data_IF_510688643320
#
_entry.id   IF_510688643320
#
_cell.length_a   1.000
_cell.length_b   1.000
_cell.length_c   1.000
_cell.angle_alpha   90.00
_cell.angle_beta   90.00
_cell.angle_gamma   90.00
#
_symmetry.space_group_name_H-M   'P 1'
#
loop_
_entity.id
_entity.type
_entity.pdbx_description
1 polymer ?
#
# COMPACT_ATOMS: atom_id res chain seq x y z
N UNK A 1 7.36 -31.56 14.01
CA UNK A 1 7.14 -31.02 12.33
C UNK A 1 6.22 -30.18 12.40
N UNK A 2 5.06 -29.97 12.82
CA UNK A 2 3.74 -28.97 12.45
C UNK A 2 4.12 -28.05 13.60
N UNK A 3 4.36 -28.03 15.28
CA UNK A 3 5.35 -26.97 15.25
C UNK A 3 6.32 -25.95 14.94
N UNK A 4 7.70 -26.83 14.43
CA UNK A 4 8.27 -26.28 13.37
C UNK A 4 7.90 -25.05 12.71
N UNK A 5 6.95 -25.98 11.67
CA UNK A 5 6.50 -25.43 10.63
C UNK A 5 5.31 -23.90 11.48
N UNK A 6 5.38 -23.77 12.29
CA UNK A 6 4.04 -22.51 12.89
C UNK A 6 5.63 -21.87 13.81
N UNK A 7 6.92 -22.06 13.72
CA UNK A 7 7.77 -21.56 14.57
C UNK A 7 8.84 -20.88 13.30
N UNK A 8 8.18 -21.02 12.15
CA UNK A 8 8.79 -20.71 10.72
C UNK A 8 9.93 -20.93 10.15
N UNK A 9 10.71 -22.46 10.71
CA UNK A 9 11.56 -23.50 11.03
C UNK A 9 11.62 -24.36 9.61
N UNK A 10 11.15 -23.97 8.85
CA UNK A 10 10.80 -24.55 7.21
C UNK A 10 11.86 -25.50 6.72
N UNK A 11 13.15 -25.33 7.32
CA UNK A 11 14.17 -26.26 6.70
C UNK A 11 14.31 -27.17 7.45
N UNK A 12 13.78 -27.70 9.22
CA UNK A 12 14.13 -28.13 9.79
C UNK A 12 12.63 -29.21 9.64
N UNK A 13 11.60 -28.45 9.37
CA UNK A 13 10.08 -29.15 9.08
C UNK A 13 10.76 -30.04 7.85
N UNK A 14 11.66 -29.56 6.99
CA UNK A 14 11.30 -30.38 5.71
C UNK A 14 12.44 -31.31 6.17
N UNK A 15 13.66 -31.16 6.28
CA UNK A 15 14.69 -32.49 6.84
C UNK A 15 13.68 -33.63 7.62
N UNK A 16 12.74 -33.37 8.82
CA UNK A 16 12.18 -34.16 9.85
C UNK A 16 11.08 -34.72 8.90
N UNK A 17 10.67 -34.71 7.68
CA UNK A 17 9.42 -34.62 7.26
C UNK A 17 10.34 -36.04 5.97
N UNK A 18 11.42 -35.50 5.86
CA UNK A 18 12.50 -36.57 4.75
C UNK A 18 12.92 -37.71 5.67
N UNK A 19 13.68 -37.34 7.01
CA UNK A 19 14.02 -38.48 8.01
C UNK A 19 12.60 -39.67 8.25
N UNK A 20 11.47 -38.85 8.14
CA UNK A 20 10.01 -39.80 8.78
C UNK A 20 10.51 -40.83 7.34
N UNK A 21 9.95 -40.38 5.81
CA UNK A 21 9.77 -41.08 5.31
C UNK A 21 10.84 -42.30 4.46
N UNK A 22 12.37 -42.12 5.13
CA UNK A 22 13.57 -42.52 5.39
C UNK A 22 12.75 -44.30 5.80
N UNK A 23 12.31 -43.40 6.93
CA UNK A 23 11.74 -44.99 7.65
C UNK A 23 10.75 -45.75 7.38
N UNK A 24 10.05 -44.77 7.24
CA UNK A 24 8.17 -44.82 7.08
C UNK A 24 7.84 -44.33 5.63
N UNK A 25 8.41 -45.42 4.51
CA UNK A 25 7.85 -44.63 3.33
C UNK A 25 6.45 -44.44 2.89
N UNK A 26 5.51 -45.07 3.50
CA UNK A 26 4.07 -45.42 3.67
C UNK A 26 3.45 -43.96 3.98
N UNK A 27 3.95 -43.41 5.04
CA UNK A 27 3.59 -42.15 6.17
C UNK A 27 3.10 -41.42 5.38
N UNK A 28 1.63 -41.15 4.82
CA UNK A 28 1.41 -40.47 4.28
C UNK A 28 0.66 -38.91 4.78
N UNK A 29 1.22 -38.81 6.08
CA UNK A 29 1.07 -37.29 6.93
C UNK A 29 2.29 -36.83 6.46
N UNK A 30 3.36 -37.40 6.61
CA UNK A 30 4.75 -37.18 6.40
C UNK A 30 4.82 -36.40 5.18
N UNK A 31 4.15 -37.43 4.33
CA UNK A 31 4.53 -36.68 2.51
C UNK A 31 3.67 -35.61 2.07
N UNK A 32 2.44 -35.56 2.84
CA UNK A 32 1.43 -34.45 2.23
C UNK A 32 2.16 -32.96 3.11
N UNK A 33 3.07 -33.11 4.00
CA UNK A 33 3.48 -32.24 5.02
C UNK A 33 4.39 -31.64 4.40
N UNK A 34 5.60 -32.58 3.97
CA UNK A 34 6.82 -31.99 2.82
C UNK A 34 6.22 -31.76 1.42
N UNK A 35 5.21 -32.08 0.89
CA UNK A 35 4.97 -31.64 -0.16
C UNK A 35 3.98 -29.81 -0.36
N UNK A 36 3.73 -29.66 1.21
CA UNK A 36 3.47 -28.36 1.27
C UNK A 36 4.58 -27.66 1.83
N UNK A 37 5.41 -28.04 2.45
CA UNK A 37 6.85 -27.61 2.92
C UNK A 37 7.52 -27.00 1.14
N UNK A 38 7.78 -27.78 0.63
CA UNK A 38 8.32 -27.82 -0.46
C UNK A 38 7.68 -26.67 -1.18
N UNK A 39 6.40 -26.61 -1.93
CA UNK A 39 5.98 -25.78 -2.40
C UNK A 39 5.77 -24.41 -2.09
N UNK A 40 5.00 -24.12 -0.17
CA UNK A 40 5.54 -23.04 0.39
C UNK A 40 7.54 -22.36 -0.18
N UNK A 41 8.27 -23.25 0.06
CA UNK A 41 9.74 -22.74 -0.31
C UNK A 41 9.46 -22.35 -1.21
N UNK A 42 8.83 -22.90 -2.31
CA UNK A 42 9.06 -22.74 -3.90
C UNK A 42 8.46 -21.21 -3.96
N UNK A 43 7.28 -20.98 -3.22
CA UNK A 43 6.74 -19.62 -3.67
C UNK A 43 7.61 -18.60 -2.90
N UNK A 44 8.47 -18.84 -1.84
CA UNK A 44 8.97 -17.60 -1.04
C UNK A 44 10.35 -17.51 -2.15
N UNK A 45 11.05 -18.34 -2.88
CA UNK A 45 12.65 -18.64 -3.52
C UNK A 45 11.64 -17.65 -4.36
N UNK A 46 10.40 -17.82 -4.98
CA UNK A 46 9.62 -16.88 -6.43
C UNK A 46 9.89 -15.83 -6.12
N UNK A 47 9.00 -15.71 -4.69
CA UNK A 47 9.18 -14.09 -4.53
C UNK A 47 10.70 -13.07 -4.04
N UNK A 48 11.58 -14.04 -3.32
CA UNK A 48 12.52 -13.32 -3.52
C UNK A 48 13.15 -12.77 -4.73
N UNK A 49 12.77 -13.91 -5.84
CA UNK A 49 13.52 -13.27 -6.99
C UNK A 49 13.12 -12.10 -7.48
N UNK A 50 11.32 -12.25 -6.88
CA UNK A 50 10.43 -10.60 -7.68
C UNK A 50 11.27 -9.50 -6.77
N UNK A 51 11.37 -9.85 -5.65
CA UNK A 51 12.18 -8.70 -5.22
C UNK A 51 13.64 -8.02 -5.32
N UNK A 52 14.08 -8.89 -6.28
CA UNK A 52 15.74 -8.97 -6.79
C UNK A 52 15.35 -7.62 -8.36
N UNK A 53 14.80 -8.33 -9.03
CA UNK A 53 14.51 -8.01 -10.33
C UNK A 53 13.74 -6.44 -9.83
N UNK A 54 12.50 -6.08 -8.71
CA UNK A 54 11.68 -5.28 -8.45
C UNK A 54 13.06 -3.97 -7.91
N UNK A 55 13.91 -4.37 -7.25
CA UNK A 55 14.75 -3.34 -6.60
C UNK A 55 15.92 -3.34 -7.92
N UNK A 56 16.20 -4.25 -8.90
CA UNK A 56 16.51 -3.88 -10.29
C UNK A 56 16.08 -3.46 -11.12
N UNK A 57 15.02 -2.39 -10.68
CA UNK A 57 13.99 -1.43 -11.84
C UNK A 57 13.66 -2.76 -12.89
N UNK A 58 13.72 -4.19 -12.90
CA UNK A 58 13.05 -4.89 -14.33
C UNK A 58 11.15 -4.66 -13.66
N UNK A 59 10.84 -4.14 -13.87
CA UNK A 59 9.57 -4.04 -13.61
C UNK A 59 8.88 -5.06 -14.15
N UNK A 60 8.80 -5.08 -15.77
CA UNK A 60 8.51 -6.28 -16.08
C UNK A 60 8.42 -7.80 -15.22
N UNK A 61 9.80 -8.31 -15.14
CA UNK A 61 10.02 -9.68 -14.53
C UNK A 61 8.88 -9.57 -13.36
N UNK A 62 9.76 -8.72 -12.59
CA UNK A 62 8.66 -8.52 -11.15
C UNK A 62 7.64 -8.85 -11.29
N UNK A 63 6.66 -7.95 -12.46
CA UNK A 63 5.28 -8.02 -12.28
C UNK A 63 5.19 -9.44 -12.37
N UNK A 64 6.11 -10.18 -13.66
CA UNK A 64 5.27 -11.72 -14.48
C UNK A 64 5.48 -12.71 -12.69
N UNK A 65 6.74 -12.27 -12.24
CA UNK A 65 6.56 -13.24 -10.72
C UNK A 65 5.52 -12.80 -10.01
N UNK A 66 5.45 -11.99 -9.26
CA UNK A 66 4.39 -11.34 -8.55
C UNK A 66 3.33 -12.40 -8.98
N UNK A 67 2.71 -12.19 -10.39
CA UNK A 67 1.33 -12.87 -11.02
C UNK A 67 1.94 -14.70 -10.30
N UNK A 68 3.09 -14.76 -10.69
CA UNK A 68 2.93 -16.50 -10.59
C UNK A 68 3.02 -17.10 -9.32
N UNK A 69 3.63 -16.23 -8.23
CA UNK A 69 3.32 -15.86 -6.83
C UNK A 69 1.76 -16.06 -6.48
N UNK A 70 1.10 -15.26 -7.19
CA UNK A 70 -0.32 -15.56 -6.44
C UNK A 70 -0.77 -16.58 -7.40
N UNK A 71 -0.75 -16.38 -8.54
CA UNK A 71 -1.21 -17.60 -8.73
C UNK A 71 -1.35 -19.30 -8.05
N UNK A 72 0.11 -19.29 -7.30
CA UNK A 72 0.30 -20.47 -5.90
C UNK A 72 -0.21 -20.11 -5.20
N UNK A 73 -0.27 -18.58 -4.68
CA UNK A 73 -1.04 -18.20 -3.33
C UNK A 73 -1.79 -17.12 -3.63
N UNK A 74 -3.04 -17.06 -3.82
CA UNK A 74 -3.84 -16.09 -3.92
C UNK A 74 -3.75 -15.09 -3.06
N UNK A 75 -3.83 -15.92 -1.35
CA UNK A 75 -3.55 -15.34 -0.57
C UNK A 75 -2.11 -14.63 -0.10
N UNK A 76 -1.46 -14.18 -0.48
CA UNK A 76 0.10 -13.91 -0.09
C UNK A 76 0.47 -12.22 -0.34
N UNK A 77 0.25 -11.98 1.13
CA UNK A 77 -0.11 -10.09 1.46
C UNK A 77 1.35 -9.34 0.70
N UNK A 78 2.36 -9.72 0.63
CA UNK A 78 3.26 -9.37 -0.25
C UNK A 78 3.86 -8.73 -1.32
N UNK A 79 3.12 -10.27 -2.40
CA UNK A 79 3.18 -10.04 -3.63
C UNK A 79 1.87 -9.17 -4.29
N UNK A 80 0.95 -9.32 -3.57
CA UNK A 80 -0.26 -7.89 -3.35
C UNK A 80 -0.08 -6.89 -3.56
N UNK A 81 0.82 -6.84 -1.73
CA UNK A 81 1.42 -5.29 -2.06
C UNK A 81 1.86 -5.04 -2.77
N UNK A 82 2.90 -5.46 -3.03
CA UNK A 82 4.21 -4.83 -3.93
C UNK A 82 3.67 -4.81 -5.29
N UNK A 83 2.94 -5.51 -5.87
CA UNK A 83 2.68 -5.71 -7.84
C UNK A 83 1.40 -4.04 -7.40
N UNK A 84 0.95 -4.32 -6.41
CA UNK A 84 -0.26 -2.88 -6.11
C UNK A 84 0.85 -1.66 -6.01
N UNK A 85 1.91 -1.37 -5.33
CA UNK A 85 2.69 -0.04 -5.70
C UNK A 85 3.25 -0.10 -7.04
N UNK A 86 4.35 -1.30 -7.88
CA UNK A 86 4.26 -1.23 -9.11
C UNK A 86 3.25 -0.56 -9.55
N UNK A 87 1.79 -1.00 -9.53
CA UNK A 87 1.13 -0.52 -10.92
C UNK A 87 0.95 0.92 -10.35
N UNK A 88 0.73 1.80 -8.53
CA UNK A 88 0.74 3.04 -8.66
C UNK A 88 1.55 3.78 -8.99
N UNK A 89 3.13 2.98 -9.45
CA UNK A 89 4.72 3.60 -9.75
C UNK A 89 4.27 3.75 -11.48
N UNK A 90 3.76 3.08 -11.77
CA UNK A 90 2.93 3.15 -13.33
C UNK A 90 2.20 3.52 -13.82
N UNK A 91 1.16 4.15 -13.01
CA UNK A 91 0.05 5.54 -12.62
C UNK A 91 -1.01 4.43 -13.14
N UNK A 92 -1.36 2.69 -13.03
CA UNK A 92 -2.54 1.61 -13.15
C UNK A 92 -3.27 1.94 -12.02
N UNK A 93 -3.79 2.67 -11.98
CA UNK A 93 -4.62 3.34 -10.93
C UNK A 93 -5.49 2.26 -10.30
N UNK A 94 -6.82 1.99 -11.33
CA UNK A 94 -7.28 0.75 -11.37
C UNK A 94 -7.41 -0.41 -10.82
N UNK A 95 -5.41 -1.14 -11.06
CA UNK A 95 -5.05 -2.42 -11.18
C UNK A 95 -4.26 -2.14 -9.52
N UNK A 96 -3.57 -0.73 -9.31
CA UNK A 96 -3.53 -0.85 -8.05
C UNK A 96 -4.77 -0.83 -7.15
N UNK A 97 -5.61 0.16 -7.07
CA UNK A 97 -6.50 -0.28 -6.23
C UNK A 97 -7.14 -1.82 -6.26
N UNK A 98 -7.06 -2.73 -6.96
CA UNK A 98 -7.26 -3.96 -6.89
C UNK A 98 -6.61 -4.87 -6.05
N UNK A 99 -5.13 -4.82 -6.34
CA UNK A 99 -4.53 -6.05 -5.64
C UNK A 99 -3.93 -5.20 -3.91
N UNK A 100 -4.23 -3.62 -4.23
CA UNK A 100 -4.24 -3.17 -2.30
C UNK A 100 -5.69 -3.43 -1.92
N UNK A 101 -7.16 -3.67 -2.28
CA UNK A 101 -7.59 -4.20 -1.50
C UNK A 101 -7.39 -5.33 -1.00
N UNK A 102 -7.20 -6.19 -1.69
CA UNK A 102 -6.89 -7.97 -1.64
C UNK A 102 -5.77 -7.38 -0.44
N UNK A 103 -4.64 -7.30 -0.60
CA UNK A 103 -3.83 -7.07 0.89
C UNK A 103 -4.02 -6.25 2.27
N UNK A 104 -4.93 -5.34 1.72
CA UNK A 104 -5.48 -4.80 2.93
C UNK A 104 -6.66 -5.61 3.93
N UNK A 105 -7.12 -7.03 2.50
CA UNK A 105 -8.50 -8.05 2.63
C UNK A 105 -7.42 -8.70 3.85
N UNK A 106 -6.50 -9.32 3.66
CA UNK A 106 -5.37 -10.36 4.14
C UNK A 106 -4.88 -9.89 5.55
N UNK A 107 -4.10 -8.59 5.64
CA UNK A 107 -3.51 -7.85 6.75
C UNK A 107 -4.57 -6.54 6.96
N UNK A 108 -5.27 -6.27 7.83
CA UNK A 108 -6.33 -5.73 8.05
C UNK A 108 -5.66 -4.68 9.25
N UNK A 109 -4.17 -4.80 9.43
CA UNK A 109 -3.21 -4.37 10.39
C UNK A 109 -2.24 -3.78 9.80
N UNK A 110 -2.36 -3.67 7.87
CA UNK A 110 -1.06 -2.93 6.99
C UNK A 110 -1.28 -1.34 6.78
N UNK A 111 -0.98 -0.66 7.72
CA UNK A 111 -1.34 1.06 7.49
C UNK A 111 -1.06 1.58 6.51
N UNK A 112 0.54 1.30 5.69
CA UNK A 112 0.83 1.59 4.48
C UNK A 112 0.31 0.74 3.22
N UNK A 113 -0.64 0.01 2.97
CA UNK A 113 -1.40 -0.65 2.11
C UNK A 113 -2.52 -0.05 2.13
N UNK A 114 -3.11 0.36 3.39
CA UNK A 114 -4.42 1.27 2.94
C UNK A 114 -3.86 2.42 2.85
N UNK A 115 -3.02 3.04 3.10
CA UNK A 115 -2.10 4.44 2.05
C UNK A 115 -2.44 4.38 0.91
N UNK A 116 -1.45 3.72 0.50
CA UNK A 116 -1.34 3.22 -0.58
C UNK A 116 -2.60 3.19 -1.92
N UNK A 117 -3.83 2.36 -1.45
CA UNK A 117 -4.46 2.51 -1.54
C UNK A 117 -5.89 3.71 -1.67
N UNK A 118 -5.18 4.22 -1.05
CA UNK A 118 -5.76 6.04 -0.49
C UNK A 118 -5.53 6.35 -1.75
N UNK A 119 -3.91 6.42 -2.11
CA UNK A 119 -3.25 6.73 -3.31
C UNK A 119 -3.87 6.75 -4.62
N UNK A 120 -4.13 5.25 -5.13
CA UNK A 120 -4.78 4.38 -6.19
C UNK A 120 -5.95 5.18 -6.10
N UNK A 121 -6.86 5.05 -5.28
CA UNK A 121 -8.65 5.63 -5.49
C UNK A 121 -8.42 7.51 -5.50
N UNK A 122 -7.70 7.87 -4.80
CA UNK A 122 -7.17 9.53 -5.74
C UNK A 122 -7.12 9.94 -6.88
N UNK A 123 -5.95 8.72 -7.27
CA UNK A 123 -5.58 8.77 -8.68
C UNK A 123 -7.13 8.08 -9.47
N UNK A 124 -8.37 7.79 -9.19
CA UNK A 124 -9.11 7.51 -9.99
C UNK A 124 -9.93 8.66 -9.67
N UNK A 125 -9.84 9.59 -8.67
CA UNK A 125 -10.92 10.65 -8.61
C UNK A 125 -11.70 10.07 -7.48
N UNK A 126 -11.30 8.62 -6.83
CA UNK A 126 -12.46 8.42 -5.66
C UNK A 126 -12.44 8.86 -4.49
N UNK A 127 -12.57 10.25 -4.44
CA UNK A 127 -12.21 10.96 -3.39
C UNK A 127 -12.58 10.58 -1.97
N UNK A 128 -13.76 10.19 -1.81
CA UNK A 128 -14.42 9.63 -0.53
C UNK A 128 -13.85 8.34 0.28
N UNK A 129 -13.58 7.29 -1.06
CA UNK A 129 -13.00 6.35 -0.55
C UNK A 129 -11.62 6.14 -0.32
N UNK A 130 -10.85 7.10 -0.70
CA UNK A 130 -9.53 7.88 -0.78
C UNK A 130 -9.34 8.00 0.80
N UNK A 131 -10.45 8.93 1.07
CA UNK A 131 -9.93 9.44 2.36
C UNK A 131 -10.73 8.59 3.70
N UNK A 132 -11.46 7.33 3.29
CA UNK A 132 -11.95 6.11 4.35
C UNK A 132 -10.26 5.45 4.70
N UNK A 133 -9.64 5.05 3.41
CA UNK A 133 -8.35 4.65 3.59
C UNK A 133 -7.62 5.19 4.10
N UNK A 134 -7.33 6.88 4.26
CA UNK A 134 -6.42 6.83 4.75
C UNK A 134 -6.40 7.30 6.17
N UNK A 135 -8.06 7.53 6.38
CA UNK A 135 -8.33 7.34 8.14
C UNK A 135 -8.01 5.95 8.95
N UNK A 136 -8.24 4.56 8.22
CA UNK A 136 -8.08 3.63 8.59
C UNK A 136 -6.25 3.11 8.31
N UNK A 137 -5.71 4.05 7.53
CA UNK A 137 -3.98 4.11 7.91
C UNK A 137 -3.54 4.84 9.10
N UNK A 138 -4.39 6.09 9.47
CA UNK A 138 -3.96 6.89 10.82
C UNK A 138 -4.62 5.89 11.57
N UNK A 139 -5.78 5.52 11.86
CA UNK A 139 -6.29 4.54 12.68
C UNK A 139 -5.28 3.43 13.06
N UNK A 140 -4.81 2.54 12.26
CA UNK A 140 -3.86 1.64 12.46
C UNK A 140 -2.66 2.33 12.80
N UNK A 141 -2.12 3.09 12.31
CA UNK A 141 -0.89 3.98 12.56
C UNK A 141 -0.76 5.47 12.80
N UNK A 142 -0.88 5.64 14.44
CA UNK A 142 -1.50 7.09 14.20
C UNK A 142 -0.11 8.31 14.53
N UNK A 143 1.17 7.72 14.33
CA UNK A 143 1.91 8.58 14.02
C UNK A 143 2.54 8.31 12.27
N UNK A 144 1.30 7.92 11.53
CA UNK A 144 1.88 7.74 9.77
C UNK A 144 1.49 9.34 9.14
N UNK A 145 2.33 10.05 9.16
CA UNK A 145 2.96 11.28 8.45
C UNK A 145 1.91 11.61 7.00
N UNK A 146 2.62 10.31 6.52
CA UNK A 146 2.55 10.79 4.95
C UNK A 146 1.09 10.08 4.78
N UNK A 147 0.21 9.62 5.61
CA UNK A 147 -1.53 9.46 5.32
C UNK A 147 -2.09 10.69 5.63
N UNK A 148 -1.46 11.37 6.93
CA UNK A 148 -2.32 12.69 7.01
C UNK A 148 -2.41 13.61 6.16
N UNK A 149 -1.01 13.64 5.50
CA UNK A 149 -0.62 14.52 4.44
C UNK A 149 -1.10 13.90 2.64
N UNK A 150 -1.47 13.06 2.62
CA UNK A 150 -1.96 12.50 1.73
C UNK A 150 -3.31 12.83 1.55
N UNK A 151 -4.07 12.58 3.05
CA UNK A 151 -5.53 12.95 3.17
C UNK A 151 -5.19 14.47 3.39
N UNK A 152 -4.82 15.53 3.25
CA UNK A 152 -5.03 16.77 3.38
C UNK A 152 -4.76 17.35 1.62
N UNK A 153 -4.33 16.46 1.20
CA UNK A 153 -4.05 16.74 -0.61
C UNK A 153 -5.21 16.15 -1.30
N UNK A 154 -6.41 15.09 -0.26
CA UNK A 154 -7.12 14.81 -0.88
C UNK A 154 -8.20 15.87 -0.42
N UNK A 155 -8.62 16.54 0.73
CA UNK A 155 -9.55 17.12 0.79
C UNK A 155 -8.78 18.63 0.04
N UNK A 156 -7.77 18.95 0.17
CA UNK A 156 -7.64 19.73 -0.68
C UNK A 156 -8.86 19.89 -2.42
N UNK A 157 -8.23 18.80 -3.12
CA UNK A 157 -8.95 18.70 -4.36
C UNK A 157 -11.07 18.95 -3.99
N UNK A 158 -10.83 18.48 -3.20
CA UNK A 158 -12.60 18.10 -2.65
C UNK A 158 -13.08 20.08 -1.98
N UNK A 159 -11.93 20.58 -2.32
CA UNK A 159 -12.29 21.93 -1.96
C UNK A 159 -12.62 22.19 -0.66
N UNK A 160 -12.03 21.17 0.21
CA UNK A 160 -12.25 21.14 2.01
C UNK A 160 -11.01 21.75 2.67
N UNK A 161 -10.83 23.23 2.18
CA UNK A 161 -9.14 23.84 2.56
C UNK A 161 -8.82 23.44 4.19
N UNK A 162 -10.35 23.78 4.58
CA UNK A 162 -9.98 24.06 6.75
C UNK A 162 -9.32 22.74 6.86
N UNK A 163 -10.00 21.88 6.66
CA UNK A 163 -9.52 19.98 6.84
C UNK A 163 -8.70 20.06 6.24
N UNK A 164 -7.83 20.26 4.76
CA UNK A 164 -6.77 19.92 4.58
C UNK A 164 -5.69 20.61 5.28
N UNK A 165 -5.75 21.78 5.93
CA UNK A 165 -4.59 22.31 6.78
C UNK A 165 -5.04 21.63 8.04
N UNK A 166 -5.86 21.42 8.78
CA UNK A 166 -5.84 20.64 9.45
C UNK A 166 -5.38 19.38 10.14
N UNK A 167 -5.42 18.47 8.33
CA UNK A 167 -4.92 17.50 8.20
C UNK A 167 -3.11 17.25 7.85
N UNK A 168 -2.78 18.80 7.25
CA UNK A 168 -1.30 19.06 7.45
C UNK A 168 -0.81 19.54 8.90
N UNK A 169 -1.10 19.86 9.39
CA UNK A 169 -0.71 20.75 10.53
C UNK A 169 -0.63 19.50 11.79
N UNK A 170 -1.77 18.41 11.92
CA UNK A 170 -1.56 17.51 12.43
C UNK A 170 0.23 16.44 12.16
N UNK A 171 0.11 16.08 10.85
CA UNK A 171 1.42 15.57 10.71
C UNK A 171 2.57 16.37 10.72
N UNK A 172 2.60 17.73 10.62
CA UNK A 172 3.85 18.83 10.85
C UNK A 172 3.35 18.32 12.45
N UNK A 173 2.92 18.29 13.58
CA UNK A 173 2.52 18.43 14.96
C UNK A 173 3.73 16.80 15.18
N UNK A 174 3.09 16.03 14.60
CA UNK A 174 4.51 14.71 14.55
C UNK A 174 5.62 15.08 14.17
N UNK A 175 5.89 15.81 13.04
CA UNK A 175 6.96 15.84 12.28
C UNK A 175 7.16 17.06 11.72
N UNK A 176 7.71 18.18 12.13
CA UNK A 176 7.92 19.25 12.13
C UNK A 176 8.65 19.61 10.55
N UNK A 177 9.64 18.96 10.83
CA UNK A 177 10.40 18.84 9.25
C UNK A 177 9.79 18.61 7.96
N UNK A 178 8.41 17.97 8.04
CA UNK A 178 7.70 17.15 6.83
C UNK A 178 7.58 17.77 5.90
N UNK A 179 9.03 18.64 5.01
CA UNK A 179 8.64 19.02 3.50
C UNK A 179 7.44 18.89 2.72
N UNK A 180 6.73 17.99 2.62
CA UNK A 180 5.55 18.06 1.58
C UNK A 180 4.67 18.41 2.55
N UNK A 181 4.62 17.96 3.89
CA UNK A 181 3.41 18.43 4.71
C UNK A 181 3.07 20.64 4.49
N UNK A 182 4.48 20.72 4.76
CA UNK A 182 4.79 22.16 5.03
C UNK A 182 4.60 23.02 3.70
N UNK A 183 4.79 22.10 2.54
CA UNK A 183 4.97 23.01 1.13
C UNK A 183 3.07 23.21 0.66
N UNK A 184 2.50 21.82 1.01
CA UNK A 184 1.03 21.86 0.65
C UNK A 184 0.49 22.78 1.81
N UNK A 185 0.80 22.89 2.97
CA UNK A 185 -0.20 23.70 3.78
C UNK A 185 0.30 25.08 3.48
N UNK A 186 1.57 26.04 3.12
CA UNK A 186 2.06 27.10 2.48
C UNK A 186 1.42 27.38 1.32
N UNK A 187 1.50 26.70 0.49
CA UNK A 187 0.42 26.89 -0.85
C UNK A 187 -0.86 27.23 -0.59
N UNK A 188 -2.04 26.15 0.35
CA UNK A 188 -3.36 26.91 1.10
C UNK A 188 -3.05 28.16 1.29
N UNK A 189 -2.40 28.71 2.22
CA UNK A 189 -2.18 30.13 3.28
C UNK A 189 -1.85 31.20 2.88
N UNK A 190 -1.10 31.10 0.75
CA UNK A 190 -0.94 32.12 0.20
C UNK A 190 -2.21 32.68 0.25
N UNK A 191 -2.28 34.24 0.00
CA UNK A 191 -3.77 34.88 -0.36
C UNK A 191 -3.49 34.93 -2.08
N UNK A 192 -4.95 34.76 -2.69
CA UNK A 192 -5.04 34.88 -3.74
C UNK A 192 -4.59 36.19 -3.80
N UNK A 193 -4.14 37.09 -5.16
CA UNK A 193 -4.13 38.33 -5.31
C UNK A 193 -5.42 38.99 -5.32
N UNK A 194 -5.14 40.06 -4.81
CA UNK A 194 -6.21 40.88 -4.98
C UNK A 194 -6.97 41.22 -5.85
N UNK A 195 -6.32 41.13 -7.21
CA UNK A 195 -6.35 41.58 -8.45
C UNK A 195 -7.56 41.14 -9.58
N UNK A 196 -8.33 40.18 -8.73
CA UNK A 196 -9.76 39.46 -9.67
C UNK A 196 -10.80 40.16 -8.81
N UNK A 197 -11.09 41.01 -8.03
CA UNK A 197 -12.31 41.05 -7.51
C UNK A 197 -12.82 43.10 -7.67
N UNK A 198 -11.95 43.73 -8.74
CA UNK A 198 -12.74 44.75 -8.86
C UNK A 198 -13.24 45.18 -10.48
N UNK A 199 -13.58 44.56 -11.02
CA UNK A 199 -14.33 44.63 -12.51
C UNK A 199 -15.77 44.88 -12.56
N UNK A 200 -16.43 45.09 -11.72
CA UNK A 200 -17.78 44.75 -11.55
C UNK A 200 -18.30 45.56 -10.79
N UNK A 201 -18.12 46.67 -11.11
CA UNK A 201 -18.95 47.78 -10.11
C UNK A 201 -19.25 49.02 -10.49
N UNK A 202 -18.38 49.88 -12.21
CA UNK A 202 -18.39 50.60 -13.03
C UNK A 202 -19.71 50.68 -14.13
N UNK A 203 -20.70 50.68 -13.82
CA UNK A 203 -21.60 50.64 -14.74
C UNK A 203 -22.75 51.27 -14.67
N UNK A 204 -23.14 52.52 -13.93
CA UNK A 204 -24.32 53.26 -13.82
C UNK A 204 -23.25 54.78 -12.94
N UNK A 205 -23.66 55.48 -14.37
CA UNK A 205 -23.23 57.29 -14.59
C UNK A 205 -23.35 57.19 -15.68
N UNK A 206 -24.20 57.65 -16.63
CA UNK A 206 -24.16 58.65 -17.65
C UNK A 206 -25.23 58.81 -18.10
N UNK A 207 -26.90 59.60 -17.00
CA UNK A 207 -27.51 60.46 -18.13
C UNK A 207 -26.64 61.56 -19.54
#
# INVERSE_FOLDING_TARGET
MRKLRQEGKFHLAERGCRQVLETEPSNLEARRLLNELVAARRIEEQFARALQCHRSKQFLDAQSIYLQVLAANPRHYDAHYLLGVLCLQAGWYQAADTYLARATEINPKAAAAYNNRGHALRGLKRYDEALECYEKAIGVKPDFVQAMNNRGVTLRALGRIDEALASFDEALTLKPDFAKALSNRNELRVPLPRDRLSIADDVDTLE
#
